data_IF_959633269533
#
_entry.id   IF_959633269533
#
_cell.length_a   1.000
_cell.length_b   1.000
_cell.length_c   1.000
_cell.angle_alpha   90.00
_cell.angle_beta   90.00
_cell.angle_gamma   90.00
#
_symmetry.space_group_name_H-M   'P 1'
#
loop_
_entity.id
_entity.type
_entity.pdbx_description
1 polymer ?
#
# COMPACT_ATOMS: atom_id res chain seq x y z
N UNK A 1 -32.12 -27.84 14.30
CA UNK A 1 -31.83 -28.40 13.19
C UNK A 1 -31.36 -26.87 12.54
N UNK A 2 -30.39 -26.22 12.51
CA UNK A 2 -28.78 -25.94 12.24
C UNK A 2 -29.00 -25.69 10.46
N UNK A 3 -28.25 -25.01 10.36
CA UNK A 3 -27.42 -23.65 10.70
C UNK A 3 -27.26 -22.55 9.83
N UNK A 4 -26.71 -21.37 10.23
CA UNK A 4 -25.98 -20.60 9.90
C UNK A 4 -25.69 -20.41 8.16
N UNK A 5 -26.37 -18.98 7.48
CA UNK A 5 -26.07 -18.30 6.71
C UNK A 5 -26.46 -16.91 7.28
N UNK A 6 -26.18 -16.31 8.04
CA UNK A 6 -26.43 -15.14 8.04
C UNK A 6 -24.66 -13.87 6.77
N UNK A 7 -25.02 -14.38 5.77
CA UNK A 7 -24.54 -13.51 4.87
C UNK A 7 -24.07 -12.03 5.53
N UNK A 8 -23.14 -11.92 6.38
CA UNK A 8 -22.68 -10.44 6.54
C UNK A 8 -22.38 -9.62 5.44
N UNK A 9 -23.05 -8.92 5.33
CA UNK A 9 -22.94 -7.61 3.79
C UNK A 9 -21.70 -7.64 3.92
N UNK A 10 -20.78 -7.46 2.94
CA UNK A 10 -19.47 -6.80 2.73
C UNK A 10 -19.52 -5.57 2.03
N UNK A 11 -19.77 -4.86 2.80
CA UNK A 11 -19.21 -3.64 2.16
C UNK A 11 -18.16 -3.12 1.98
N UNK A 12 -17.54 -3.10 0.91
CA UNK A 12 -16.58 -3.66 0.26
C UNK A 12 -15.02 -1.82 0.88
N UNK A 13 -15.89 -1.05 0.64
CA UNK A 13 -15.38 0.51 1.65
C UNK A 13 -15.30 -0.03 3.08
N UNK A 14 -16.45 -0.12 3.87
CA UNK A 14 -15.93 -0.80 4.92
C UNK A 14 -15.10 -1.55 5.91
N UNK A 15 -14.65 -2.67 4.89
CA UNK A 15 -13.73 -3.42 4.94
C UNK A 15 -12.37 -3.19 4.51
N UNK A 16 -12.27 -2.45 3.28
CA UNK A 16 -11.16 -1.50 3.39
C UNK A 16 -10.20 -0.27 4.32
N UNK A 17 -11.02 0.06 5.33
CA UNK A 17 -10.00 0.92 6.27
C UNK A 17 -9.87 -0.15 7.26
N UNK A 18 -10.93 -1.28 7.75
CA UNK A 18 -9.81 -2.13 8.77
C UNK A 18 -8.47 -3.08 8.06
N UNK A 19 -8.90 -3.12 6.87
CA UNK A 19 -7.67 -4.02 5.96
C UNK A 19 -7.07 -3.08 6.08
N UNK A 20 -6.64 -1.52 6.09
CA UNK A 20 -5.16 -0.79 6.18
C UNK A 20 -4.51 -0.63 7.74
N UNK A 21 -5.98 -0.83 8.52
CA UNK A 21 -5.43 -1.14 9.92
C UNK A 21 -4.69 -2.51 10.74
N UNK A 22 -5.10 -3.43 9.48
CA UNK A 22 -4.75 -4.93 9.82
C UNK A 22 -2.99 -5.30 8.97
N UNK A 23 -3.08 -4.63 7.90
CA UNK A 23 -2.06 -4.43 7.24
C UNK A 23 -0.81 -3.48 8.14
N UNK A 24 -1.33 -2.17 8.67
CA UNK A 24 -0.06 -1.30 9.44
C UNK A 24 0.21 -2.27 10.58
N UNK A 25 -0.95 -3.00 11.36
CA UNK A 25 -0.88 -4.02 12.63
C UNK A 25 0.41 -4.84 12.12
N UNK A 26 0.14 -5.26 11.12
CA UNK A 26 1.25 -7.13 10.53
C UNK A 26 2.59 -6.10 10.04
N UNK A 27 2.79 -5.15 9.57
CA UNK A 27 3.95 -4.40 8.55
C UNK A 27 4.88 -3.70 9.64
N UNK A 28 4.05 -3.01 10.28
CA UNK A 28 5.13 -1.98 11.53
C UNK A 28 5.74 -3.05 12.40
N UNK A 29 4.90 -4.10 13.20
CA UNK A 29 6.00 -4.44 14.02
C UNK A 29 7.42 -5.29 13.47
N UNK A 30 7.66 -5.71 12.22
CA UNK A 30 8.66 -6.22 11.87
C UNK A 30 9.81 -4.98 11.47
N UNK A 31 9.34 -3.93 11.78
CA UNK A 31 10.30 -2.71 11.75
C UNK A 31 10.64 -2.14 12.79
N UNK A 32 10.63 -2.81 14.35
CA UNK A 32 10.63 -2.72 15.35
C UNK A 32 10.40 -1.87 15.88
N UNK A 33 8.71 -0.89 15.49
CA UNK A 33 8.17 -0.11 16.09
C UNK A 33 6.57 -1.12 17.01
N UNK A 34 6.04 -0.29 17.61
CA UNK A 34 4.65 -1.04 18.28
C UNK A 34 3.86 0.30 17.54
N UNK A 35 2.80 -0.65 16.56
CA UNK A 35 1.66 -0.63 16.01
C UNK A 35 0.49 -0.66 17.04
N UNK A 36 -0.18 0.40 18.07
CA UNK A 36 -1.33 0.58 18.51
C UNK A 36 -2.78 0.63 17.87
N UNK A 37 -3.65 0.54 17.79
CA UNK A 37 -5.07 0.85 16.64
C UNK A 37 -5.50 1.91 17.99
N UNK A 38 -6.34 3.13 17.26
CA UNK A 38 -7.08 3.50 17.91
C UNK A 38 -8.00 3.10 18.75
N UNK A 39 -8.24 3.79 20.57
CA UNK A 39 -8.94 3.06 21.49
C UNK A 39 -10.47 2.89 20.79
N UNK A 40 -11.02 3.59 19.80
CA UNK A 40 -12.15 3.85 19.57
C UNK A 40 -12.16 2.90 18.15
N UNK A 41 -11.28 2.04 17.55
CA UNK A 41 -11.20 1.26 16.63
C UNK A 41 -12.36 0.36 16.64
N UNK A 42 -13.39 -0.10 16.12
CA UNK A 42 -13.97 -0.86 16.26
C UNK A 42 -14.35 -1.68 14.89
N UNK A 43 -13.93 -3.28 14.96
CA UNK A 43 -14.64 -4.48 13.50
C UNK A 43 -15.68 -4.30 13.46
N UNK A 44 -16.38 -3.78 12.33
CA UNK A 44 -17.69 -4.23 12.20
C UNK A 44 -17.92 -5.49 10.71
N UNK A 45 -16.36 -5.16 9.92
CA UNK A 45 -16.38 -6.34 8.81
C UNK A 45 -15.54 -7.64 8.98
N UNK A 46 -15.50 -9.01 8.53
CA UNK A 46 -15.35 -10.19 8.98
C UNK A 46 -13.52 -9.81 8.40
N UNK A 47 -12.58 -10.08 9.21
CA UNK A 47 -11.15 -9.92 8.89
C UNK A 47 -10.65 -10.46 7.44
N UNK A 48 -10.38 -9.50 6.39
CA UNK A 48 -10.29 -10.02 5.23
C UNK A 48 -8.52 -10.14 4.89
N UNK A 49 -7.82 -9.51 5.65
CA UNK A 49 -6.21 -9.05 5.83
C UNK A 49 -5.87 -10.43 5.52
N UNK A 50 -5.02 -11.19 4.53
CA UNK A 50 -3.78 -11.85 4.27
C UNK A 50 -2.23 -11.20 4.20
N UNK A 51 -1.54 -12.14 5.04
CA UNK A 51 -0.19 -11.74 4.99
C UNK A 51 0.49 -11.71 3.57
N UNK A 52 0.05 -12.73 2.98
CA UNK A 52 0.96 -12.39 1.39
C UNK A 52 0.64 -10.97 1.20
N UNK A 53 -0.34 -10.40 0.93
CA UNK A 53 -0.44 -9.13 0.99
C UNK A 53 0.68 -8.12 1.59
N UNK A 54 1.12 -8.18 2.49
CA UNK A 54 1.57 -7.63 3.63
C UNK A 54 3.12 -8.41 3.31
N UNK A 55 3.38 -9.14 3.10
CA UNK A 55 4.93 -9.54 2.64
C UNK A 55 5.21 -8.59 1.07
N UNK A 56 4.19 -8.81 -0.01
CA UNK A 56 4.27 -7.80 -0.92
C UNK A 56 4.57 -6.75 -1.05
N UNK A 57 3.61 -5.94 0.09
CA UNK A 57 3.95 -4.49 -0.37
C UNK A 57 5.04 -4.52 1.00
N UNK A 58 5.63 -5.19 1.79
CA UNK A 58 7.14 -4.79 2.42
C UNK A 58 8.04 -5.64 1.23
N UNK A 59 8.11 -6.58 0.10
CA UNK A 59 9.23 -6.69 -0.74
C UNK A 59 8.99 -5.65 -1.62
N UNK A 60 8.13 -4.82 -2.00
CA UNK A 60 7.73 -4.04 -2.97
C UNK A 60 8.66 -2.70 -2.64
N UNK A 61 8.63 -2.37 -1.26
CA UNK A 61 8.82 -0.80 -0.47
C UNK A 61 10.74 -1.18 -0.49
N UNK A 62 10.95 -2.36 -0.15
CA UNK A 62 12.38 -2.89 -0.12
C UNK A 62 13.02 -2.96 -1.66
N UNK A 63 12.80 -3.60 -2.76
CA UNK A 63 13.29 -3.11 -4.06
C UNK A 63 13.45 -1.61 -4.56
N UNK A 64 12.04 -0.41 -3.95
CA UNK A 64 12.00 0.46 -4.56
C UNK A 64 12.36 1.37 -3.16
N UNK A 65 13.30 1.01 -2.52
CA UNK A 65 13.68 2.04 -1.40
C UNK A 65 14.27 3.50 -1.71
N UNK A 66 15.29 3.61 -2.97
CA UNK A 66 15.85 4.55 -3.22
C UNK A 66 15.09 5.53 -3.66
N UNK A 67 13.62 4.85 -4.64
CA UNK A 67 12.99 5.81 -5.60
C UNK A 67 11.77 6.64 -4.24
N UNK A 68 11.19 5.63 -3.09
CA UNK A 68 10.94 6.03 -1.73
C UNK A 68 11.50 6.86 -1.01
N UNK A 69 12.74 7.10 -0.82
CA UNK A 69 13.60 7.87 0.44
C UNK A 69 13.93 9.01 -0.56
N UNK A 70 13.93 8.81 -2.19
CA UNK A 70 13.97 10.13 -2.57
C UNK A 70 12.56 11.44 -2.76
N UNK A 71 11.15 10.65 -3.25
CA UNK A 71 10.20 10.81 -2.73
C UNK A 71 10.17 11.17 -1.50
N UNK A 72 10.35 11.13 -0.30
CA UNK A 72 10.18 11.33 1.12
C UNK A 72 10.80 12.68 0.98
N UNK A 73 12.26 12.43 0.75
CA UNK A 73 13.47 13.76 1.18
C UNK A 73 12.76 14.85 0.15
N UNK A 74 12.45 14.90 -1.15
CA UNK A 74 11.27 15.56 -1.90
C UNK A 74 10.15 16.48 -1.23
N UNK A 75 9.20 15.88 -0.22
CA UNK A 75 8.22 16.45 0.58
C UNK A 75 9.20 17.33 1.73
N UNK A 76 9.88 16.96 2.06
CA UNK A 76 10.35 17.64 3.22
C UNK A 76 11.57 18.74 2.75
N UNK A 77 12.08 18.94 1.40
CA UNK A 77 12.43 19.96 0.83
C UNK A 77 11.66 20.74 -0.05
N UNK A 78 10.46 20.64 0.34
CA UNK A 78 9.41 21.50 -0.36
C UNK A 78 8.98 22.58 1.36
N UNK A 79 9.54 22.28 2.01
CA UNK A 79 8.96 23.50 3.40
C UNK A 79 8.38 24.77 3.38
N UNK A 80 7.08 24.57 2.92
CA UNK A 80 6.36 26.01 2.70
C UNK A 80 5.38 24.86 2.58
N UNK A 81 4.17 24.86 3.90
CA UNK A 81 2.96 24.57 4.17
C UNK A 81 2.16 23.49 2.95
N UNK A 82 2.68 22.26 2.53
CA UNK A 82 2.10 21.29 2.05
C UNK A 82 2.19 20.52 3.36
N UNK A 83 0.85 20.18 4.05
CA UNK A 83 0.33 19.30 4.57
C UNK A 83 0.60 17.74 4.21
N UNK A 84 0.60 17.31 5.39
CA UNK A 84 1.41 15.76 4.96
C UNK A 84 -0.21 15.11 3.93
N UNK A 85 -1.42 15.23 4.22
CA UNK A 85 -2.65 15.27 3.34
C UNK A 85 -2.77 15.77 1.70
N UNK A 86 -2.08 16.69 1.80
CA UNK A 86 -1.90 17.37 0.25
C UNK A 86 -0.82 16.58 -0.13
N UNK A 87 0.19 15.96 -0.04
CA UNK A 87 1.49 15.13 -0.29
C UNK A 87 1.22 13.82 -0.61
N UNK A 88 -0.60 13.05 0.24
CA UNK A 88 -1.16 11.97 -0.10
C UNK A 88 -1.62 12.23 -1.12
N UNK A 89 -2.56 13.34 -1.32
CA UNK A 89 -3.56 13.18 -2.70
C UNK A 89 -3.03 13.60 -4.00
N UNK A 90 -1.74 14.04 -3.78
CA UNK A 90 -0.48 14.38 -5.39
C UNK A 90 0.00 12.83 -5.22
N UNK A 91 0.39 11.97 -4.47
CA UNK A 91 0.94 11.06 -4.51
C UNK A 91 -0.33 9.38 -5.08
N UNK A 92 -1.35 9.91 -4.74
CA UNK A 92 -2.61 9.35 -5.22
C UNK A 92 -2.95 9.12 -6.59
N UNK A 93 -3.05 10.77 -6.97
CA UNK A 93 -2.96 11.07 -8.35
C UNK A 93 -1.91 10.47 -9.48
N UNK A 94 -0.97 10.47 -8.50
CA UNK A 94 0.47 9.87 -9.62
C UNK A 94 0.31 8.87 -9.84
N UNK A 95 0.05 7.76 -8.68
CA UNK A 95 -0.37 6.58 -8.62
C UNK A 95 -1.11 6.32 -9.06
N UNK A 96 -2.27 5.99 -8.98
CA UNK A 96 -3.63 5.72 -9.45
C UNK A 96 -3.83 6.41 -11.38
N UNK A 97 -3.46 5.81 -11.62
CA UNK A 97 -3.61 5.72 -13.13
C UNK A 97 -4.89 4.89 -13.42
N UNK A 98 -4.82 4.01 -13.06
CA UNK A 98 -6.12 3.03 -13.92
C UNK A 98 -5.37 1.90 -14.96
N UNK A 99 -4.19 1.70 -14.62
CA UNK A 99 -3.76 1.07 -15.65
C UNK A 99 -3.14 -0.26 -14.98
N UNK A 100 -3.02 -0.84 -13.66
CA UNK A 100 -2.67 -1.54 -12.53
C UNK A 100 -2.90 -1.48 -11.53
N UNK A 101 -4.11 -1.44 -11.80
CA UNK A 101 -5.33 -0.86 -10.58
C UNK A 101 -4.62 -1.53 -8.59
N UNK A 102 -4.37 -3.00 -9.25
CA UNK A 102 -3.79 -3.79 -7.80
C UNK A 102 -2.66 -3.56 -7.43
N UNK A 103 -1.39 -3.28 -8.55
CA UNK A 103 -0.15 -2.80 -8.06
C UNK A 103 -0.06 -1.57 -8.02
N UNK A 104 -1.12 -0.62 -8.48
CA UNK A 104 -1.01 0.60 -7.73
C UNK A 104 -1.72 0.76 -6.22
N UNK A 105 -2.62 -0.03 -5.90
CA UNK A 105 -2.61 0.16 -4.78
C UNK A 105 -1.48 -0.67 -4.10
N UNK A 106 -0.55 -1.50 -4.17
CA UNK A 106 0.46 -2.37 -3.44
C UNK A 106 1.44 -1.18 -3.05
N UNK A 107 1.83 -0.10 -4.24
CA UNK A 107 2.24 1.03 -4.52
C UNK A 107 1.75 1.86 -3.21
N UNK A 108 0.28 2.28 -2.90
CA UNK A 108 0.07 3.31 -2.55
C UNK A 108 0.03 2.85 -0.39
N UNK A 109 -0.05 1.56 -0.58
CA UNK A 109 0.37 0.55 0.44
C UNK A 109 1.38 0.74 0.87
N UNK A 110 2.82 0.45 0.42
CA UNK A 110 3.91 0.77 0.57
C UNK A 110 4.64 2.27 1.21
N UNK A 111 3.97 3.44 0.37
CA UNK A 111 3.73 4.89 0.47
C UNK A 111 3.13 5.17 2.07
N UNK A 112 2.23 4.28 2.19
CA UNK A 112 1.28 4.32 3.11
C UNK A 112 2.58 4.25 4.49
N UNK A 113 3.05 2.48 4.45
CA UNK A 113 3.88 2.11 5.61
C UNK A 113 5.08 3.16 5.60
N UNK A 114 5.84 3.89 4.82
CA UNK A 114 6.69 4.39 4.52
C UNK A 114 6.60 5.87 5.46
N UNK A 115 5.68 6.33 5.18
CA UNK A 115 5.55 7.70 5.53
C UNK A 115 4.89 7.54 7.28
N UNK A 116 4.15 6.19 7.57
CA UNK A 116 3.94 5.59 9.04
C UNK A 116 5.41 5.61 9.84
N UNK A 117 6.45 4.75 9.19
CA UNK A 117 7.54 4.47 9.67
C UNK A 117 8.05 5.57 10.29
N UNK A 118 8.43 6.31 9.16
CA UNK A 118 8.49 7.93 9.51
C UNK A 118 8.15 9.04 10.13
N UNK A 119 6.84 8.78 10.60
CA UNK A 119 6.32 9.18 11.46
C UNK A 119 6.48 9.09 12.92
N UNK A 120 6.71 7.43 13.53
CA UNK A 120 6.91 6.78 14.07
C UNK A 120 8.54 7.14 14.68
N UNK A 121 9.74 6.84 13.81
CA UNK A 121 10.76 7.95 14.31
C UNK A 121 10.91 9.07 14.52
N UNK A 122 9.65 9.81 14.17
CA UNK A 122 9.52 11.16 14.94
C UNK A 122 8.91 10.98 15.98
N UNK A 123 8.39 10.14 16.59
CA UNK A 123 7.19 9.89 18.00
C UNK A 123 6.00 10.81 17.77
N UNK A 124 5.41 10.59 16.58
CA UNK A 124 4.43 11.45 16.00
C UNK A 124 3.50 10.64 15.36
N UNK A 125 2.89 9.19 15.94
CA UNK A 125 1.93 8.24 15.34
C UNK A 125 0.43 8.68 15.46
N UNK A 126 0.23 9.55 16.32
CA UNK A 126 -0.82 10.06 15.47
C UNK A 126 -1.28 10.24 14.45
N UNK A 127 -0.31 10.91 13.84
CA UNK A 127 -0.46 11.69 12.24
C UNK A 127 -0.51 9.98 11.29
N UNK A 128 -0.35 9.10 11.92
CA UNK A 128 -0.42 7.78 10.98
C UNK A 128 -1.59 7.48 11.23
N UNK A 129 -2.52 7.92 12.24
CA UNK A 129 -3.91 7.56 12.20
C UNK A 129 -4.67 8.57 11.15
N UNK A 130 -4.56 9.87 11.21
CA UNK A 130 -4.91 10.66 10.40
C UNK A 130 -4.71 10.07 8.90
N UNK A 131 -3.62 9.61 8.86
CA UNK A 131 -3.48 9.08 6.83
C UNK A 131 -4.18 8.05 7.13
N UNK A 132 -4.79 7.11 7.93
CA UNK A 132 -5.19 5.69 7.78
C UNK A 132 -6.80 5.92 7.43
N UNK A 133 -7.00 6.74 8.31
CA UNK A 133 -8.35 7.42 8.13
C UNK A 133 -8.88 8.28 6.57
N UNK A 134 -7.95 8.82 6.42
CA UNK A 134 -7.61 9.68 4.87
C UNK A 134 -7.68 8.09 3.33
N UNK A 135 -7.65 7.32 4.01
CA UNK A 135 -7.17 5.53 2.75
C UNK A 135 -9.07 5.42 2.28
N UNK A 136 -9.96 6.40 3.40
CA UNK A 136 -11.43 5.77 3.05
C UNK A 136 -11.51 6.90 1.59
N UNK A 137 -11.01 7.87 1.80
CA UNK A 137 -11.12 9.10 0.75
C UNK A 137 -10.70 8.16 -0.70
N UNK A 138 -9.36 7.56 0.08
CA UNK A 138 -8.38 7.21 -1.62
C UNK A 138 -9.09 6.24 -1.86
N UNK A 139 -10.00 4.75 -1.14
CA UNK A 139 -10.19 4.21 -2.05
C UNK A 139 -11.44 4.40 -2.66
N UNK A 140 -12.34 5.57 -2.17
CA UNK A 140 -13.51 5.55 -3.21
C UNK A 140 -13.23 6.42 -4.13
N UNK A 141 -12.37 7.02 -4.30
CA UNK A 141 -12.04 7.85 -5.27
C UNK A 141 -10.97 6.88 -6.55
N UNK A 142 -10.16 6.25 -6.12
CA UNK A 142 -9.28 5.72 -7.16
C UNK A 142 -9.47 3.95 -7.45
N UNK A 143 -9.67 3.50 -6.42
CA UNK A 143 -9.61 1.98 -5.66
C UNK A 143 -11.08 1.04 -6.08
N UNK A 144 -12.26 1.95 -5.92
CA UNK A 144 -13.47 1.08 -5.46
C UNK A 144 -14.37 1.28 -6.90
N UNK A 145 -13.61 2.40 -8.04
CA UNK A 145 -14.38 2.20 -9.81
C UNK A 145 -13.72 1.14 -10.08
N UNK A 146 -12.43 0.60 -9.76
CA UNK A 146 -11.55 -0.27 -10.67
C UNK A 146 -11.35 -1.72 -10.16
N UNK A 147 -11.74 -1.72 -8.69
CA UNK A 147 -11.66 -2.62 -7.66
C UNK A 147 -12.04 -4.14 -7.98
N UNK A 148 -13.46 -3.94 -8.29
CA UNK A 148 -14.57 -4.96 -8.26
C UNK A 148 -14.12 -5.50 -10.12
N UNK A 149 -14.53 -4.92 -10.94
CA UNK A 149 -13.95 -4.75 -11.93
C UNK A 149 -12.65 -5.87 -12.39
N UNK A 150 -11.62 -5.37 -12.26
CA UNK A 150 -10.77 -6.78 -11.86
C UNK A 150 -10.32 -7.62 -11.00
N UNK A 151 -11.27 -7.82 -10.16
CA UNK A 151 -11.83 -9.43 -8.99
C UNK A 151 -11.45 -9.16 -7.98
N UNK A 152 -11.09 -7.69 -7.53
CA UNK A 152 -11.59 -7.19 -6.48
C UNK A 152 -10.22 -7.95 -4.92
N UNK A 153 -10.98 -8.55 -3.62
CA UNK A 153 -9.66 -9.05 -3.16
C UNK A 153 -9.20 -10.17 -3.43
N UNK A 154 -10.38 -11.16 -4.56
CA UNK A 154 -9.10 -12.43 -4.61
C UNK A 154 -8.10 -12.19 -5.73
N UNK A 155 -8.57 -11.07 -6.44
CA UNK A 155 -7.15 -10.70 -7.04
C UNK A 155 -5.95 -10.19 -6.75
N UNK A 156 -6.61 -8.92 -5.94
CA UNK A 156 -5.37 -8.67 -4.93
C UNK A 156 -4.14 -9.59 -4.30
N UNK A 157 -5.18 -10.70 -3.87
CA UNK A 157 -4.25 -11.50 -3.07
C UNK A 157 -3.56 -12.23 -3.78
N UNK A 158 -4.03 -13.01 -5.14
CA UNK A 158 -3.85 -13.70 -6.24
C UNK A 158 -1.97 -12.56 -6.90
N UNK A 159 -1.87 -11.52 -6.96
CA UNK A 159 -1.15 -10.96 -7.26
C UNK A 159 0.07 -10.19 -6.20
N UNK A 160 -0.46 -10.63 -5.19
CA UNK A 160 0.53 -10.41 -3.94
C UNK A 160 1.19 -11.55 -3.91
N UNK A 161 0.71 -12.94 -3.75
CA UNK A 161 1.45 -13.61 -3.79
C UNK A 161 2.44 -14.12 -5.26
N UNK A 162 1.77 -14.05 -6.48
CA UNK A 162 2.79 -13.40 -7.68
C UNK A 162 3.83 -13.13 -7.31
N UNK A 163 3.81 -11.76 -6.56
CA UNK A 163 4.79 -10.88 -6.45
C UNK A 163 5.87 -11.47 -5.55
N UNK A 164 5.48 -12.34 -4.38
CA UNK A 164 6.63 -12.63 -3.52
C UNK A 164 7.40 -13.72 -4.37
N UNK A 165 6.29 -14.68 -4.61
CA UNK A 165 7.09 -15.82 -5.87
C UNK A 165 7.95 -15.04 -6.78
N UNK A 166 7.69 -13.96 -7.64
CA UNK A 166 8.73 -13.83 -8.24
C UNK A 166 9.77 -13.03 -7.49
N UNK A 167 9.78 -12.20 -6.83
CA UNK A 167 10.99 -11.60 -5.94
C UNK A 167 11.91 -12.45 -4.90
N UNK A 168 10.89 -13.59 -4.93
CA UNK A 168 12.10 -14.80 -4.15
C UNK A 168 12.98 -15.18 -4.63
N UNK A 169 11.85 -15.76 -6.13
CA UNK A 169 12.67 -15.84 -7.34
C UNK A 169 14.11 -15.70 -8.35
N UNK A 170 14.08 -14.60 -8.30
CA UNK A 170 14.58 -13.89 -9.06
C UNK A 170 15.78 -13.27 -8.18
N UNK A 171 17.23 -13.64 -7.94
CA UNK A 171 18.45 -12.84 -6.99
C UNK A 171 18.53 -11.67 -7.43
N UNK A 172 18.76 -10.40 -6.83
CA UNK A 172 19.00 -9.08 -6.47
C UNK A 172 20.03 -8.70 -7.27
N UNK A 173 20.57 -9.13 -7.83
CA UNK A 173 21.37 -9.09 -9.07
C UNK A 173 21.64 -8.39 -10.24
N UNK A 174 20.19 -8.50 -10.70
CA UNK A 174 19.62 -9.14 -11.89
C UNK A 174 18.75 -8.12 -12.41
N UNK A 175 18.50 -7.28 -11.80
CA UNK A 175 17.93 -5.84 -11.76
C UNK A 175 18.68 -4.53 -12.61
N UNK A 176 20.18 -4.91 -12.18
CA UNK A 176 21.27 -3.43 -12.95
C UNK A 176 21.05 -3.61 -14.29
N UNK A 177 20.83 -4.47 -14.97
CA UNK A 177 21.56 -5.01 -16.42
C UNK A 177 20.48 -5.06 -17.21
N UNK A 178 19.19 -3.99 -17.66
CA UNK A 178 18.87 -4.11 -18.92
C UNK A 178 18.13 -2.51 -19.31
N UNK A 179 18.51 -1.14 -19.43
CA UNK A 179 18.36 -0.52 -19.63
C UNK A 179 19.50 0.19 -20.50
N UNK A 180 20.51 -0.55 -20.79
CA UNK A 180 21.50 -0.14 -22.12
C UNK A 180 21.62 -0.58 -23.67
N UNK A 181 20.29 -1.43 -23.57
CA UNK A 181 20.60 -2.02 -24.77
C UNK A 181 19.28 -2.14 -25.90
N UNK A 182 18.56 -0.33 -25.98
CA UNK A 182 17.99 -0.66 -27.34
C UNK A 182 17.95 0.89 -27.57
N UNK A 183 19.09 1.32 -27.95
CA UNK A 183 19.67 2.54 -28.24
C UNK A 183 20.67 2.84 -29.61
N UNK A 184 20.82 1.74 -29.84
CA UNK A 184 21.97 1.36 -30.98
C UNK A 184 21.61 0.52 -32.15
N UNK A 185 20.63 0.33 -32.78
CA UNK A 185 20.64 0.29 -34.00
C UNK A 185 19.36 0.64 -34.78
N UNK A 186 19.98 1.65 -35.25
CA UNK A 186 18.83 2.71 -36.44
C UNK A 186 19.48 3.85 -37.10
N UNK A 187 20.93 3.51 -37.03
CA UNK A 187 21.46 4.22 -38.35
C UNK A 187 22.78 3.39 -38.99
N UNK A 188 22.01 2.88 -40.55
CA UNK A 188 22.35 2.57 -41.62
C UNK A 188 21.74 1.83 -42.54
#
# INVERSE_FOLDING_TARGET
MSDDFKEGITHTGEAFLEFIYDFLGYAIPKFGFKWNKPPNFERNCKKIFKESFGDAVILFRSRHKDEFAERLSSFFKTESSCDIITYSDRFCKRTFKGKIPLMELITYCAFLLDTGLFYFMLNEPDVVHQLTDETFGVFYKYVEPYFTIVGGWHALYRISEQYVNFVNFIPSDIVSASASEVASVSKL
#
